data_IF_939769136473
#
_entry.id   IF_939769136473
#
_cell.length_a   1.000
_cell.length_b   1.000
_cell.length_c   1.000
_cell.angle_alpha   90.00
_cell.angle_beta   90.00
_cell.angle_gamma   90.00
#
_symmetry.space_group_name_H-M   'P 1'
#
loop_
_entity.id
_entity.type
_entity.pdbx_description
1 polymer ?
#
# COMPACT_ATOMS: atom_id res chain seq x y z
N UNK A 1 17.38 -23.99 6.86
CA UNK A 1 17.21 -22.69 5.64
C UNK A 1 19.01 -21.38 5.61
N UNK A 2 19.71 -22.02 4.85
CA UNK A 2 20.91 -21.32 4.88
C UNK A 2 20.90 -19.76 4.24
N UNK A 3 21.09 -19.11 4.74
CA UNK A 3 21.21 -17.80 4.92
C UNK A 3 22.54 -17.50 4.17
N UNK A 4 22.32 -17.16 2.46
CA UNK A 4 23.19 -16.94 1.78
C UNK A 4 23.03 -15.30 1.81
N UNK A 5 24.66 -15.58 2.54
CA UNK A 5 25.12 -14.09 3.16
C UNK A 5 25.85 -13.70 2.08
N UNK A 6 25.80 -14.10 0.97
CA UNK A 6 26.87 -13.29 0.60
C UNK A 6 26.08 -12.04 -0.81
N UNK A 7 26.89 -10.98 -0.79
CA UNK A 7 26.80 -9.79 -1.55
C UNK A 7 26.24 -10.07 -2.79
N UNK A 8 25.45 -9.20 -3.09
CA UNK A 8 24.95 -9.67 -4.36
C UNK A 8 24.87 -8.29 -5.45
N UNK A 9 25.56 -8.29 -6.68
CA UNK A 9 25.46 -7.56 -7.39
C UNK A 9 23.95 -6.94 -7.97
N UNK A 10 24.10 -5.71 -8.37
CA UNK A 10 22.73 -4.99 -8.92
C UNK A 10 21.94 -6.09 -9.93
N UNK A 11 22.35 -6.83 -10.95
CA UNK A 11 21.97 -7.39 -11.88
C UNK A 11 21.44 -8.28 -11.20
N UNK A 12 22.20 -9.42 -9.95
CA UNK A 12 21.43 -10.52 -9.12
C UNK A 12 20.35 -9.33 -8.27
N UNK A 13 20.51 -8.44 -7.55
CA UNK A 13 19.47 -7.56 -6.82
C UNK A 13 18.12 -7.00 -7.55
N UNK A 14 18.35 -6.80 -9.02
CA UNK A 14 17.30 -6.69 -9.76
C UNK A 14 16.62 -7.90 -10.08
N UNK A 15 16.99 -8.62 -10.43
CA UNK A 15 16.49 -10.41 -10.95
C UNK A 15 15.48 -10.90 -9.47
N UNK A 16 16.31 -10.03 -8.55
CA UNK A 16 15.71 -11.51 -7.19
C UNK A 16 14.56 -10.41 -6.74
N UNK A 17 14.35 -9.42 -6.90
CA UNK A 17 13.54 -8.36 -6.22
C UNK A 17 12.31 -7.97 -7.35
N UNK A 18 12.87 -8.10 -8.64
CA UNK A 18 12.00 -7.44 -9.97
C UNK A 18 11.89 -5.74 -10.00
N UNK A 19 13.16 -5.46 -9.33
CA UNK A 19 12.97 -3.83 -9.60
C UNK A 19 14.17 -3.54 -10.67
N UNK A 20 14.14 -3.01 -11.75
CA UNK A 20 15.21 -2.60 -12.44
C UNK A 20 16.52 -2.17 -12.09
N UNK A 21 17.11 -2.45 -12.65
CA UNK A 21 18.90 -1.80 -11.82
C UNK A 21 18.77 -0.12 -11.86
N UNK A 22 18.19 0.56 -13.07
CA UNK A 22 18.00 1.74 -13.05
C UNK A 22 17.41 2.90 -11.90
N UNK A 23 16.46 1.32 -11.67
CA UNK A 23 15.34 2.23 -10.43
C UNK A 23 16.44 2.39 -9.20
N UNK A 24 17.13 1.13 -8.78
CA UNK A 24 17.70 0.66 -7.69
C UNK A 24 18.79 1.90 -7.46
N UNK A 25 19.43 2.68 -8.58
CA UNK A 25 20.45 3.36 -8.82
C UNK A 25 19.93 4.97 -8.05
N UNK A 26 18.71 4.85 -9.20
CA UNK A 26 18.05 6.24 -8.18
C UNK A 26 17.05 6.43 -7.20
N UNK A 27 17.20 4.70 -6.57
CA UNK A 27 16.43 4.56 -4.67
C UNK A 27 18.30 5.29 -3.85
N UNK A 28 18.97 4.90 -4.63
CA UNK A 28 20.32 4.90 -3.54
C UNK A 28 20.66 7.02 -3.63
N UNK A 29 20.57 7.09 -4.97
CA UNK A 29 20.99 8.70 -5.51
C UNK A 29 19.46 9.29 -4.46
N UNK A 30 18.26 8.82 -4.37
CA UNK A 30 17.11 9.59 -3.54
C UNK A 30 17.01 9.22 -2.22
N UNK A 31 18.33 8.48 -1.45
CA UNK A 31 18.82 8.07 -0.15
C UNK A 31 17.93 7.28 0.70
N UNK A 32 17.10 6.23 -0.35
CA UNK A 32 16.13 5.74 0.03
C UNK A 32 16.63 4.15 0.46
N UNK A 33 18.04 4.07 -0.50
CA UNK A 33 18.67 2.57 -0.14
C UNK A 33 19.85 3.08 0.38
N UNK A 34 20.45 2.37 1.15
CA UNK A 34 21.85 2.69 1.74
C UNK A 34 23.09 2.34 0.62
N UNK A 35 24.03 3.23 0.81
CA UNK A 35 24.72 3.44 -0.76
C UNK A 35 25.91 2.28 -0.93
N UNK A 36 25.79 1.26 -2.13
CA UNK A 36 25.93 -0.03 -2.41
C UNK A 36 27.82 0.11 -1.99
N UNK A 37 28.34 -0.97 -1.39
CA UNK A 37 29.45 -1.09 -1.65
C UNK A 37 29.92 -1.01 -2.98
N UNK A 38 31.56 -0.71 -3.46
CA UNK A 38 32.14 -1.30 -4.77
C UNK A 38 33.40 -2.19 -4.62
N UNK A 39 32.87 -3.01 -4.88
CA UNK A 39 34.27 -4.51 -4.99
C UNK A 39 34.21 -4.56 -6.13
N UNK A 40 35.49 -4.21 -6.70
CA UNK A 40 36.29 -4.03 -8.04
C UNK A 40 34.96 -3.37 -9.27
N UNK A 41 35.15 -2.54 -8.49
CA UNK A 41 33.85 -0.97 -9.34
C UNK A 41 32.29 -1.65 -9.69
N UNK A 42 32.06 -2.82 -9.00
CA UNK A 42 30.95 -3.24 -9.43
C UNK A 42 30.07 -2.93 -7.42
N UNK A 43 28.85 -2.35 -8.31
CA UNK A 43 27.70 -2.34 -6.91
C UNK A 43 27.86 -3.66 -6.19
N UNK A 44 27.74 -3.79 -5.11
CA UNK A 44 27.41 -4.94 -4.00
C UNK A 44 26.31 -4.75 -3.17
N UNK A 45 25.29 -5.06 -2.95
CA UNK A 45 24.04 -5.19 -2.15
C UNK A 45 24.74 -6.23 -0.79
N UNK A 46 24.37 -5.74 0.23
CA UNK A 46 23.90 -6.81 1.47
C UNK A 46 22.63 -7.16 1.76
N UNK A 47 22.43 -8.45 1.68
CA UNK A 47 20.94 -9.30 2.15
C UNK A 47 19.81 -9.17 2.56
N UNK A 48 19.94 -7.80 3.44
CA UNK A 48 18.97 -6.80 4.51
C UNK A 48 19.22 -5.89 3.45
N UNK A 49 19.14 -5.48 2.26
CA UNK A 49 18.73 -4.40 1.35
C UNK A 49 17.94 -4.90 0.59
N UNK A 50 17.41 -6.35 0.15
CA UNK A 50 16.56 -7.15 -0.78
C UNK A 50 15.50 -6.84 0.18
N UNK A 51 14.74 -6.96 1.73
CA UNK A 51 13.93 -6.53 2.53
C UNK A 51 13.24 -5.11 2.42
N UNK A 52 14.41 -4.18 2.66
CA UNK A 52 14.41 -2.94 2.26
C UNK A 52 13.76 -2.68 0.89
N UNK A 53 14.03 -3.31 -0.60
CA UNK A 53 13.67 -2.91 -1.37
C UNK A 53 12.39 -3.73 -1.01
N UNK A 54 11.93 -5.03 -0.80
CA UNK A 54 10.23 -5.09 -0.83
C UNK A 54 9.61 -4.59 0.23
N UNK A 55 10.31 -3.59 0.45
CA UNK A 55 9.07 -2.99 1.53
C UNK A 55 8.70 -1.64 0.86
N UNK A 56 9.98 -1.23 0.37
CA UNK A 56 9.85 0.07 -1.15
C UNK A 56 8.46 -0.36 -2.27
N UNK A 57 8.66 -1.37 -2.50
CA UNK A 57 8.03 -1.91 -3.35
C UNK A 57 6.61 -2.34 -3.18
N UNK A 58 6.35 -2.60 -1.82
CA UNK A 58 4.99 -2.72 -0.89
C UNK A 58 4.47 -1.81 -0.80
N UNK A 59 5.51 -0.35 0.08
CA UNK A 59 4.47 0.92 -0.34
C UNK A 59 4.35 1.21 -1.28
N UNK A 60 4.70 1.75 -2.48
CA UNK A 60 5.03 1.65 -3.68
C UNK A 60 3.06 1.46 -4.32
N UNK A 61 3.50 -0.03 -4.44
CA UNK A 61 1.78 -0.53 -4.50
C UNK A 61 0.75 0.00 -3.55
N UNK A 62 1.11 0.32 -2.21
CA UNK A 62 -0.14 0.71 -1.48
C UNK A 62 -0.31 2.72 -1.74
N UNK A 63 0.28 3.17 -3.04
CA UNK A 63 0.29 4.35 -3.23
C UNK A 63 1.04 5.52 -2.08
N UNK A 64 2.23 5.00 -1.48
CA UNK A 64 3.05 5.86 -1.16
C UNK A 64 3.95 6.28 -1.93
N UNK A 65 4.11 7.60 -1.80
CA UNK A 65 4.88 8.57 -2.52
C UNK A 65 6.68 7.68 -2.07
N UNK A 66 7.69 8.00 -2.87
CA UNK A 66 8.98 7.80 -2.46
C UNK A 66 9.43 9.05 -1.16
N UNK A 67 8.94 10.37 -0.90
CA UNK A 67 9.06 10.93 0.41
C UNK A 67 8.45 10.49 1.52
N UNK A 68 7.57 9.63 1.39
CA UNK A 68 6.42 9.09 3.05
C UNK A 68 7.70 7.60 3.11
N UNK A 69 7.57 7.22 2.20
CA UNK A 69 8.65 5.91 1.99
C UNK A 69 9.97 6.48 2.90
N UNK A 70 10.53 7.15 2.29
CA UNK A 70 11.47 7.66 3.05
C UNK A 70 11.19 8.06 4.40
N UNK A 71 10.55 8.81 5.36
CA UNK A 71 9.81 8.78 6.53
C UNK A 71 9.75 7.59 7.26
N UNK A 72 9.08 6.52 6.34
CA UNK A 72 9.09 5.41 7.17
C UNK A 72 10.33 4.25 7.13
N UNK A 73 11.34 4.72 6.27
CA UNK A 73 12.69 3.55 6.27
C UNK A 73 13.59 4.58 7.26
N UNK A 74 13.76 5.81 7.23
CA UNK A 74 14.27 6.35 8.44
C UNK A 74 13.72 6.17 9.73
N UNK A 75 12.49 5.93 10.43
CA UNK A 75 11.93 5.81 11.63
C UNK A 75 12.31 4.27 11.71
N UNK A 76 12.40 3.34 10.82
CA UNK A 76 12.61 2.09 11.03
C UNK A 76 14.30 1.52 11.29
N UNK A 77 15.02 2.76 10.55
CA UNK A 77 16.84 2.95 11.01
C UNK A 77 16.92 2.71 12.41
N UNK A 78 16.34 4.13 13.36
CA UNK A 78 16.51 4.59 14.71
C UNK A 78 15.99 4.04 15.44
N UNK A 79 15.63 2.64 15.45
CA UNK A 79 15.35 1.89 17.00
C UNK A 79 14.05 2.28 17.27
N UNK A 80 13.79 4.04 17.76
CA UNK A 80 12.97 5.16 18.32
C UNK A 80 12.01 5.57 16.87
N UNK A 81 11.56 5.22 16.14
CA UNK A 81 10.84 6.05 15.16
C UNK A 81 10.24 7.63 16.11
N UNK A 82 10.21 8.34 15.50
CA UNK A 82 9.78 9.61 16.27
C UNK A 82 8.43 9.68 16.41
N UNK A 83 7.51 9.24 17.21
CA UNK A 83 6.14 8.91 17.17
C UNK A 83 5.54 10.00 16.79
N UNK A 84 5.10 10.79 16.46
CA UNK A 84 4.80 11.72 15.95
C UNK A 84 4.38 11.67 14.42
N UNK A 85 5.79 11.40 14.17
CA UNK A 85 5.19 11.81 12.59
C UNK A 85 5.31 10.12 11.59
N UNK A 86 5.04 9.13 12.27
CA UNK A 86 4.55 7.88 12.07
C UNK A 86 3.13 7.81 12.28
N UNK A 87 3.03 8.56 13.04
CA UNK A 87 1.79 8.34 13.54
C UNK A 87 0.71 9.13 12.59
N UNK A 88 1.43 10.45 12.36
CA UNK A 88 0.16 11.35 11.53
C UNK A 88 0.83 11.02 10.15
N UNK A 89 1.67 10.68 9.42
CA UNK A 89 1.92 9.79 8.47
C UNK A 89 0.82 8.36 8.03
N UNK A 90 0.01 7.84 9.16
CA UNK A 90 -0.56 6.66 9.05
C UNK A 90 -1.88 6.85 9.04
N UNK A 91 -2.03 7.76 10.16
CA UNK A 91 -3.61 8.57 10.05
C UNK A 91 -3.99 9.48 8.92
N UNK A 92 -3.00 10.19 8.16
CA UNK A 92 -3.30 10.21 6.65
C UNK A 92 -3.75 8.77 5.77
N UNK A 93 -2.65 8.18 5.60
CA UNK A 93 -2.70 7.23 4.33
C UNK A 93 -3.79 6.33 5.12
N UNK A 94 -4.06 5.95 5.90
CA UNK A 94 -5.16 4.48 6.55
C UNK A 94 -6.72 5.19 5.47
N UNK A 95 -7.08 6.10 5.46
CA UNK A 95 -7.83 6.32 4.71
C UNK A 95 -7.99 6.18 3.17
N UNK A 96 -6.62 6.70 2.53
CA UNK A 96 -6.34 6.30 1.28
C UNK A 96 -6.44 5.01 0.92
N UNK A 97 -5.45 3.79 1.64
CA UNK A 97 -5.65 2.86 1.46
C UNK A 97 -7.30 2.31 1.59
N UNK A 98 -7.99 2.24 2.79
CA UNK A 98 -9.13 1.91 2.97
C UNK A 98 -10.37 2.31 1.67
N UNK A 99 -10.04 3.58 1.30
CA UNK A 99 -10.49 3.79 -0.52
C UNK A 99 -10.78 2.67 -1.43
N UNK A 100 -9.37 2.89 -1.26
CA UNK A 100 -8.26 1.77 -2.44
C UNK A 100 -8.80 0.34 -2.30
N UNK A 101 -8.56 -0.26 -1.21
CA UNK A 101 -9.24 -1.47 -0.99
C UNK A 101 -11.09 -1.24 -0.63
N UNK A 102 -11.73 -0.87 -0.96
CA UNK A 102 -13.40 -0.70 -1.07
C UNK A 102 -13.27 -0.76 -2.77
N UNK A 103 -12.50 -0.06 -3.53
CA UNK A 103 -12.78 0.15 -4.97
C UNK A 103 -12.28 -1.62 -5.10
N UNK A 104 -11.58 -2.41 -5.11
CA UNK A 104 -10.39 -3.46 -4.95
C UNK A 104 -11.77 -4.52 -4.83
N UNK A 105 -12.29 -4.03 -3.53
CA UNK A 105 -13.60 -5.22 -3.23
C UNK A 105 -14.43 -5.26 -4.16
N UNK A 106 -14.76 -3.98 -4.60
CA UNK A 106 -16.24 -3.74 -5.62
C UNK A 106 -15.51 -4.16 -7.03
N UNK A 107 -14.65 -3.98 -7.25
CA UNK A 107 -14.38 -5.12 -8.81
C UNK A 107 -13.63 -6.13 -8.81
N UNK A 108 -13.28 -6.66 -7.80
CA UNK A 108 -13.58 -8.78 -7.47
C UNK A 108 -14.94 -9.33 -7.64
N UNK A 109 -16.07 -8.16 -6.95
CA UNK A 109 -17.21 -9.12 -6.95
C UNK A 109 -17.75 -8.71 -7.87
N UNK A 110 -17.86 -8.04 -9.17
CA UNK A 110 -18.32 -7.22 -10.64
C UNK A 110 -17.20 -9.01 -11.01
N UNK A 111 -16.55 -9.12 -11.12
CA UNK A 111 -15.30 -10.37 -11.68
C UNK A 111 -16.03 -11.68 -11.35
N UNK A 112 -16.16 -11.65 -10.05
CA UNK A 112 -17.18 -13.12 -9.10
C UNK A 112 -18.54 -13.17 -9.85
N UNK A 113 -19.34 -12.04 -9.84
CA UNK A 113 -20.31 -12.12 -10.29
C UNK A 113 -20.42 -12.37 -12.12
N UNK A 114 -19.51 -12.30 -12.97
CA UNK A 114 -19.09 -12.34 -14.10
C UNK A 114 -18.99 -13.57 -14.47
N UNK A 115 -18.11 -14.13 -13.90
CA UNK A 115 -17.78 -15.57 -13.87
C UNK A 115 -18.89 -16.95 -13.43
N UNK A 116 -20.08 -16.26 -12.98
CA UNK A 116 -21.66 -17.00 -12.75
C UNK A 116 -22.61 -16.61 -13.92
N UNK A 117 -22.38 -15.63 -14.57
CA UNK A 117 -23.58 -15.09 -14.99
C UNK A 117 -23.32 -15.50 -16.72
N UNK A 118 -24.54 -15.84 -16.99
CA UNK A 118 -24.79 -16.47 -18.36
C UNK A 118 -24.98 -15.34 -19.21
N UNK A 119 -25.05 -13.72 -18.69
CA UNK A 119 -25.94 -12.45 -19.54
C UNK A 119 -25.49 -12.38 -21.16
N UNK A 120 -26.13 -12.45 -21.94
CA UNK A 120 -26.23 -12.28 -23.45
C UNK A 120 -26.28 -11.12 -23.51
N UNK A 121 -25.94 -9.90 -23.00
CA UNK A 121 -26.20 -8.49 -23.21
C UNK A 121 -25.75 -7.57 -22.29
N UNK A 122 -24.93 -7.02 -22.55
CA UNK A 122 -24.10 -5.90 -22.01
C UNK A 122 -25.13 -4.83 -20.82
N UNK A 123 -26.53 -5.01 -21.50
CA UNK A 123 -27.27 -4.22 -20.58
C UNK A 123 -27.83 -5.01 -19.52
N UNK A 124 -27.91 -6.16 -19.83
CA UNK A 124 -28.13 -7.04 -18.58
C UNK A 124 -26.96 -7.46 -17.50
N UNK A 125 -25.86 -7.49 -17.84
CA UNK A 125 -24.76 -7.18 -16.94
C UNK A 125 -24.41 -5.53 -16.15
N UNK A 126 -24.99 -4.56 -16.68
CA UNK A 126 -25.45 -3.29 -15.99
C UNK A 126 -25.78 -2.81 -15.17
N UNK A 127 -27.49 -3.91 -15.63
CA UNK A 127 -28.61 -4.08 -14.80
C UNK A 127 -27.97 -4.52 -13.28
N UNK A 128 -27.19 -5.72 -13.30
CA UNK A 128 -27.00 -6.18 -12.16
C UNK A 128 -25.91 -5.67 -11.08
N UNK A 129 -24.83 -5.07 -11.68
CA UNK A 129 -24.03 -4.01 -11.30
C UNK A 129 -24.72 -2.75 -10.58
N UNK A 130 -25.47 -2.00 -11.13
CA UNK A 130 -26.09 -1.12 -10.60
C UNK A 130 -27.09 -1.71 -9.02
N UNK A 131 -27.90 -3.10 -9.39
CA UNK A 131 -28.54 -3.67 -8.32
C UNK A 131 -27.45 -3.75 -7.32
N UNK A 132 -26.16 -4.32 -7.20
CA UNK A 132 -24.73 -4.59 -6.63
C UNK A 132 -24.36 -2.88 -5.96
N UNK A 133 -24.33 -1.75 -6.52
CA UNK A 133 -23.78 -0.68 -6.11
C UNK A 133 -25.06 -0.03 -5.14
N UNK A 134 -26.09 -0.52 -5.24
CA UNK A 134 -27.13 0.64 -4.30
C UNK A 134 -26.96 -0.18 -2.77
N UNK A 135 -25.78 -1.20 -2.75
CA UNK A 135 -25.80 -1.52 -0.73
C UNK A 135 -24.45 -0.91 -0.83
N UNK A 136 -23.46 -0.38 -1.56
CA UNK A 136 -22.17 0.34 -1.57
C UNK A 136 -22.28 1.58 -0.93
N UNK A 137 -23.09 2.34 -1.33
CA UNK A 137 -23.32 3.58 -1.29
C UNK A 137 -24.18 4.14 0.34
N UNK A 138 -24.57 3.24 0.84
CA UNK A 138 -25.30 3.49 2.22
C UNK A 138 -23.89 3.98 2.83
N UNK A 139 -23.93 5.40 3.50
CA UNK A 139 -23.22 5.49 4.55
C UNK A 139 -23.98 5.93 5.84
N UNK A 140 -23.55 4.88 7.01
CA UNK A 140 -24.89 4.67 8.03
C UNK A 140 -25.12 6.48 8.49
N UNK A 141 -26.56 6.83 8.49
CA UNK A 141 -27.14 7.99 8.38
C UNK A 141 -26.46 8.03 9.92
N UNK A 142 -25.67 9.58 10.53
CA UNK A 142 -25.50 9.66 11.99
C UNK A 142 -26.50 9.57 12.63
N UNK A 143 -26.78 8.46 13.63
CA UNK A 143 -28.21 8.09 14.79
C UNK A 143 -28.27 9.77 15.48
N UNK A 144 -29.02 10.70 14.75
CA UNK A 144 -29.57 11.75 15.83
C UNK A 144 -29.82 11.52 17.25
N UNK A 145 -29.58 11.90 18.02
CA UNK A 145 -29.51 11.44 19.40
C UNK A 145 -30.81 12.55 19.65
N UNK A 146 -31.78 11.39 19.96
CA UNK A 146 -33.34 11.90 20.51
C UNK A 146 -33.24 12.99 21.40
N UNK A 147 -33.59 14.35 21.18
CA UNK A 147 -33.99 15.66 22.08
C UNK A 147 -34.75 14.77 22.94
N UNK A 148 -34.63 14.77 24.20
CA UNK A 148 -35.37 14.09 25.48
C UNK A 148 -36.82 15.57 25.86
N UNK A 149 -37.86 14.93 25.48
CA UNK A 149 -39.00 16.24 26.10
C UNK A 149 -38.72 16.33 27.27
N UNK A 150 -38.36 18.32 27.86
CA UNK A 150 -38.72 18.32 29.28
C UNK A 150 -39.82 17.72 29.61
N UNK A 151 -39.82 17.79 30.99
CA UNK A 151 -40.94 17.67 31.99
C UNK A 151 -41.37 18.86 32.97
N UNK A 152 -42.98 18.56 32.55
CA UNK A 152 -43.11 20.10 33.21
C UNK A 152 -42.96 20.28 34.61
N UNK A 153 -42.67 21.26 35.44
CA UNK A 153 -42.91 21.59 36.61
C UNK A 153 -44.06 21.53 37.67
N UNK A 154 -44.78 21.04 38.61
CA UNK A 154 -45.34 21.48 38.85
C UNK A 154 -45.12 22.14 40.39
#
# INVERSE_FOLDING_TARGET
MASDDSELTIGETARRTGVPASTLRYWEAAGLLAASERVGGKRRYEPQTLRQISLIVLMKRGGFTLAEIGIVLAGLSDRTPPPGIWRELAERKLPEVNRTLVQATAVKKILEQGLRCDCLSVDDCLHQIDAGHATVNRTPAARRRGRRPGRPAA
#
